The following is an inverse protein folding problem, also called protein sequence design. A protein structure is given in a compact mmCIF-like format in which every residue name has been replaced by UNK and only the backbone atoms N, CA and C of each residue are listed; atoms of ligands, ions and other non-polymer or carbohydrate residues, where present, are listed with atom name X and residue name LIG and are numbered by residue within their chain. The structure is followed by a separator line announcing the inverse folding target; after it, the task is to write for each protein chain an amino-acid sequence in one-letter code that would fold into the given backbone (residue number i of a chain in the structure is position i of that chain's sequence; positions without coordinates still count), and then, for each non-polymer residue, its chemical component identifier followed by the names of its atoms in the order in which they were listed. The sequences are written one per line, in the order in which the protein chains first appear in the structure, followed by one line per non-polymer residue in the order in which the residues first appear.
data_IF_049191742624
#
_entry.id   IF_049191742624
#
_cell.length_a   1.000
_cell.length_b   1.000
_cell.length_c   1.000
_cell.angle_alpha   90.00
_cell.angle_beta   90.00
_cell.angle_gamma   90.00
#
_symmetry.space_group_name_H-M   'P 1'
#
loop_
_entity.id
_entity.type
_entity.pdbx_description
1 polymer ?
#
# COMPACT_ATOMS: atom_id res chain seq x y z
N UNK A 1 -6.00 -11.60 29.66
CA UNK A 1 -6.26 -11.72 28.31
C UNK A 1 -5.24 -11.21 27.23
N UNK A 2 -4.59 -11.40 26.41
CA UNK A 2 -3.74 -10.52 25.66
C UNK A 2 -4.14 -10.36 24.74
N UNK A 3 -3.97 -8.72 24.01
CA UNK A 3 -4.21 -8.29 23.32
C UNK A 3 -4.25 -9.01 22.12
N UNK A 4 -3.50 -9.09 21.63
CA UNK A 4 -3.73 -10.21 20.66
C UNK A 4 -4.81 -11.32 20.24
N UNK A 5 -5.29 -11.72 21.51
CA UNK A 5 -6.49 -12.57 21.67
C UNK A 5 -7.57 -12.25 21.29
N UNK A 6 -7.75 -10.74 22.02
CA UNK A 6 -9.25 -9.73 22.05
C UNK A 6 -9.14 -9.48 20.20
N UNK A 7 -8.20 -9.22 19.53
CA UNK A 7 -8.03 -8.54 17.97
C UNK A 7 -8.76 -9.94 16.87
N UNK A 8 -8.07 -11.27 17.72
CA UNK A 8 -8.47 -12.36 16.91
C UNK A 8 -9.42 -12.56 16.71
N UNK A 9 -10.25 -12.85 17.90
CA UNK A 9 -11.48 -13.70 18.43
C UNK A 9 -12.51 -12.32 17.86
N UNK A 10 -12.50 -10.65 17.73
CA UNK A 10 -13.33 -9.79 16.93
C UNK A 10 -12.95 -9.97 15.54
N UNK A 11 -11.97 -10.28 14.93
CA UNK A 11 -11.77 -10.74 13.38
C UNK A 11 -12.56 -12.23 13.37
N UNK A 12 -12.21 -12.94 13.68
CA UNK A 12 -12.94 -13.92 14.39
C UNK A 12 -14.47 -14.11 13.52
N UNK A 13 -15.20 -13.55 14.47
CA UNK A 13 -16.70 -13.32 14.40
C UNK A 13 -16.89 -12.60 13.53
N UNK A 14 -16.51 -11.98 12.63
CA UNK A 14 -16.50 -11.00 11.09
C UNK A 14 -15.95 -11.34 10.44
N UNK A 15 -15.42 -12.91 10.04
CA UNK A 15 -14.64 -13.53 9.13
C UNK A 15 -15.34 -13.09 7.61
N UNK A 16 -16.44 -13.31 7.93
CA UNK A 16 -17.49 -13.19 6.46
C UNK A 16 -18.00 -11.69 5.92
N UNK A 17 -17.20 -10.21 6.78
CA UNK A 17 -17.26 -9.57 6.58
C UNK A 17 -16.27 -8.89 6.15
N UNK A 18 -15.91 -7.70 5.19
CA UNK A 18 -15.53 -6.45 4.89
C UNK A 18 -14.65 -5.46 5.58
N UNK A 19 -13.43 -5.28 6.27
CA UNK A 19 -12.97 -4.49 7.06
C UNK A 19 -13.48 -2.81 6.27
N UNK A 20 -14.04 -2.20 7.44
CA UNK A 20 -13.90 -1.12 6.61
C UNK A 20 -12.62 -0.15 6.79
N UNK A 21 -11.93 0.86 5.72
CA UNK A 21 -11.24 1.39 5.82
C UNK A 21 -10.02 1.97 7.13
N UNK A 22 -11.27 2.45 8.00
CA UNK A 22 -10.96 3.05 9.47
C UNK A 22 -10.35 2.48 9.84
N UNK A 23 -11.57 1.10 10.12
CA UNK A 23 -11.09 0.08 11.42
C UNK A 23 -9.67 -0.67 10.93
N UNK A 24 -9.78 -1.39 9.28
CA UNK A 24 -8.41 -1.91 9.32
C UNK A 24 -7.22 -0.16 9.31
N UNK A 25 -6.94 0.73 9.38
CA UNK A 25 -6.28 1.49 9.99
C UNK A 25 -5.85 1.52 11.58
N UNK A 26 -6.86 1.58 12.34
CA UNK A 26 -7.13 1.38 13.88
C UNK A 26 -6.30 -0.36 14.15
N UNK A 27 -6.75 -1.26 13.77
CA UNK A 27 -6.02 -2.31 13.90
C UNK A 27 -4.58 -2.35 13.45
N UNK A 28 -4.61 -2.02 12.19
CA UNK A 28 -2.74 -1.94 11.84
C UNK A 28 -2.01 -1.30 12.47
N UNK A 29 -2.38 -0.03 13.49
CA UNK A 29 -2.17 0.81 14.16
C UNK A 29 -1.67 -0.12 15.22
N UNK A 30 -2.76 -0.60 15.62
CA UNK A 30 -2.56 -1.13 17.15
C UNK A 30 -1.29 -2.47 17.05
N UNK A 31 -1.39 -3.43 16.25
CA UNK A 31 -0.12 -4.29 15.73
C UNK A 31 0.82 -3.79 15.71
N UNK A 32 1.30 -2.94 14.86
CA UNK A 32 2.57 -2.00 14.89
C UNK A 32 3.12 -1.60 16.15
N UNK A 33 1.78 -0.84 16.94
CA UNK A 33 2.39 -0.53 18.64
C UNK A 33 2.83 -1.75 19.26
N UNK A 34 1.99 -2.60 19.38
CA UNK A 34 2.30 -4.36 20.07
C UNK A 34 3.84 -4.65 20.06
N UNK A 35 4.00 -4.36 18.17
CA UNK A 35 5.32 -5.21 17.75
C UNK A 35 6.27 -4.38 18.68
N UNK A 36 6.42 -2.61 19.01
CA UNK A 36 7.32 -1.86 19.12
C UNK A 36 7.08 -1.74 20.51
N UNK A 37 6.23 -2.36 21.27
CA UNK A 37 6.02 -2.31 22.63
C UNK A 37 7.02 -3.57 22.93
N UNK A 38 6.87 -4.59 22.74
CA UNK A 38 8.05 -5.71 22.51
C UNK A 38 9.29 -5.76 22.45
N UNK A 39 9.51 -5.07 21.12
CA UNK A 39 10.88 -4.57 21.02
C UNK A 39 11.72 -3.61 22.30
N UNK A 40 10.60 -2.47 22.70
CA UNK A 40 11.27 -1.74 23.84
C UNK A 40 11.16 -2.68 25.07
N UNK A 41 10.40 -4.03 25.09
CA UNK A 41 10.90 -4.96 26.34
C UNK A 41 11.79 -5.65 26.39
N UNK A 42 12.47 -5.87 25.25
CA UNK A 42 13.59 -6.76 24.75
C UNK A 42 12.91 -8.11 24.11
N UNK A 43 11.83 -8.40 24.47
CA UNK A 43 11.41 -9.56 23.95
C UNK A 43 11.53 -9.99 22.29
N UNK A 44 11.88 -11.00 22.04
CA UNK A 44 12.00 -11.38 20.86
C UNK A 44 11.12 -11.61 19.92
N UNK A 45 11.14 -11.06 18.45
CA UNK A 45 10.14 -11.87 18.03
C UNK A 45 9.63 -13.25 17.23
N UNK A 46 10.64 -14.01 17.96
CA UNK A 46 10.25 -15.35 18.04
C UNK A 46 8.97 -15.27 19.35
N UNK A 47 9.18 -14.88 20.49
CA UNK A 47 8.15 -14.69 21.20
C UNK A 47 6.88 -14.39 20.79
N UNK A 48 6.74 -13.29 19.35
CA UNK A 48 5.84 -13.24 18.82
C UNK A 48 5.22 -14.09 17.94
N UNK A 49 5.64 -15.03 17.66
CA UNK A 49 5.60 -16.22 16.74
C UNK A 49 4.40 -16.75 17.14
N UNK A 50 3.47 -16.37 17.55
CA UNK A 50 2.35 -17.31 17.84
C UNK A 50 1.20 -17.25 16.48
N UNK A 51 0.57 -18.52 16.78
CA UNK A 51 -0.25 -18.88 15.56
C UNK A 51 -1.29 -17.50 15.12
N UNK A 52 -1.90 -17.40 16.61
CA UNK A 52 -2.81 -15.98 16.12
C UNK A 52 -2.25 -14.46 15.74
N UNK A 53 -1.23 -14.16 16.05
CA UNK A 53 -0.35 -12.55 15.30
C UNK A 53 -0.45 -13.27 13.82
N UNK A 54 -0.03 -14.25 13.50
CA UNK A 54 0.70 -14.48 12.01
C UNK A 54 -0.75 -14.61 11.28
N UNK A 55 -2.07 -15.29 12.00
CA UNK A 55 -3.69 -15.27 11.49
C UNK A 55 -4.14 -13.82 11.17
N UNK A 56 -3.72 -13.06 12.12
CA UNK A 56 -4.57 -11.40 12.17
C UNK A 56 -3.20 -10.70 11.44
N UNK A 57 -2.38 -10.85 11.38
CA UNK A 57 -1.69 -10.35 9.85
C UNK A 57 -1.23 -11.19 8.71
N UNK A 58 -2.08 -11.97 8.53
CA UNK A 58 -2.11 -12.74 6.84
C UNK A 58 -3.65 -12.15 6.89
N UNK A 59 -4.68 -11.69 7.82
CA UNK A 59 -6.06 -10.81 7.53
C UNK A 59 -6.23 -9.39 7.18
N UNK A 60 -5.26 -8.79 7.81
CA UNK A 60 -4.91 -7.53 7.71
C UNK A 60 -3.79 -7.33 6.02
N UNK A 61 -3.42 -7.88 5.78
CA UNK A 61 -2.98 -8.06 4.27
C UNK A 61 -3.90 -8.44 3.04
N UNK A 62 -4.54 -9.34 3.22
CA UNK A 62 -6.02 -9.20 2.66
C UNK A 62 -6.41 -8.31 2.49
N UNK A 63 -6.93 -7.71 3.36
CA UNK A 63 -7.86 -6.23 3.60
C UNK A 63 -7.49 -5.62 3.05
N UNK A 64 -6.17 -4.79 3.30
CA UNK A 64 -5.22 -3.84 2.37
C UNK A 64 -5.12 -3.80 0.69
N UNK A 65 -5.27 -5.23 0.34
CA UNK A 65 -5.38 -5.49 -1.00
C UNK A 65 -6.75 -5.33 -1.43
N UNK A 66 -7.61 -5.87 -0.37
CA UNK A 66 -9.10 -5.36 -0.67
C UNK A 66 -9.32 -4.15 -0.83
N UNK A 67 -8.90 -3.36 -0.35
CA UNK A 67 -9.43 -1.76 0.20
C UNK A 67 -8.33 -1.13 -0.91
N UNK A 68 -7.03 -1.33 -1.67
CA UNK A 68 -6.56 -0.81 -2.37
C UNK A 68 -7.15 -0.96 -3.80
N UNK A 69 -7.90 -2.47 -4.13
CA UNK A 69 -8.52 -2.38 -5.43
C UNK A 69 -10.04 -1.66 -5.28
N UNK A 70 -10.62 -1.68 -4.17
CA UNK A 70 -11.79 -0.57 -4.38
C UNK A 70 -12.14 0.37 -4.45
N UNK A 71 -10.50 1.42 -3.47
CA UNK A 71 -10.41 2.58 -4.04
C UNK A 71 -10.40 2.74 -6.03
N UNK A 72 -9.26 1.90 -6.57
CA UNK A 72 -9.47 1.57 -8.23
C UNK A 72 -10.72 1.85 -8.68
N UNK A 73 -11.53 1.23 -8.16
CA UNK A 73 -12.54 0.96 -8.58
C UNK A 73 -14.01 2.33 -8.55
N UNK A 74 -13.48 3.45 -8.37
CA UNK A 74 -14.18 4.63 -7.81
C UNK A 74 -14.02 5.56 -8.76
N UNK A 75 -12.11 5.60 -9.74
CA UNK A 75 -11.68 6.28 -10.70
C UNK A 75 -12.71 6.25 -11.61
N UNK A 76 -13.54 6.30 -12.39
CA UNK A 76 -14.37 6.59 -13.76
C UNK A 76 -12.53 6.67 -14.73
N UNK A 77 -12.32 5.48 -15.69
CA UNK A 77 -11.05 5.76 -16.66
C UNK A 77 -12.16 6.48 -17.60
N UNK A 78 -12.19 7.77 -18.01
CA UNK A 78 -12.52 8.30 -18.94
C UNK A 78 -11.48 8.25 -20.37
N UNK A 79 -12.01 6.90 -20.96
CA UNK A 79 -11.41 6.62 -22.07
C UNK A 79 -11.31 7.64 -23.14
N UNK A 80 -9.77 7.93 -23.32
CA UNK A 80 -9.06 8.70 -24.65
C UNK A 80 -8.32 7.97 -25.68
N UNK A 81 -8.89 6.49 -26.05
CA UNK A 81 -8.72 5.89 -27.38
C UNK A 81 -8.87 6.53 -28.72
N UNK A 82 -7.54 7.22 -28.82
CA UNK A 82 -6.95 8.12 -30.45
C UNK A 82 -5.42 8.35 -30.12
N UNK A 83 -4.16 7.65 -30.79
CA UNK A 83 -4.44 6.66 -31.73
C UNK A 83 -3.28 7.32 -32.80
N UNK A 84 -2.23 6.74 -32.28
CA UNK A 84 -1.05 6.89 -33.42
C UNK A 84 -0.32 5.84 -33.15
N UNK A 85 -0.41 4.73 -34.45
CA UNK A 85 0.61 3.97 -35.05
C UNK A 85 0.98 4.50 -36.52
N UNK A 86 2.03 4.43 -36.81
CA UNK A 86 2.67 4.45 -38.32
C UNK A 86 3.08 5.59 -38.50
N UNK A 87 4.53 5.97 -38.67
CA UNK A 87 5.00 6.02 -40.24
C UNK A 87 5.24 7.70 -40.32
N UNK A 88 6.56 8.16 -40.01
CA UNK A 88 7.37 8.53 -41.05
C UNK A 88 6.63 10.69 -41.65
N UNK A 89 7.83 11.27 -41.67
CA UNK A 89 7.89 12.51 -42.45
C UNK A 89 7.44 13.69 -42.30
N UNK A 90 8.85 14.70 -41.73
CA UNK A 90 8.75 16.07 -41.82
C UNK A 90 7.70 16.73 -41.96
N UNK A 91 7.98 17.52 -41.16
CA UNK A 91 7.61 19.18 -41.16
C UNK A 91 7.24 19.88 -39.69
N UNK A 92 8.26 20.99 -39.79
CA UNK A 92 8.25 22.40 -39.28
C UNK A 92 7.97 22.28 -38.01
N UNK A 93 8.30 23.70 -36.72
CA UNK A 93 9.40 25.13 -37.44
C UNK A 93 8.67 25.58 -35.81
N UNK A 94 10.04 26.09 -35.44
CA UNK A 94 10.21 26.95 -34.54
C UNK A 94 10.20 26.72 -32.49
N UNK A 95 11.23 27.66 -32.12
CA UNK A 95 11.58 28.13 -31.00
C UNK A 95 12.09 27.13 -29.69
N UNK A 96 12.88 26.37 -29.86
CA UNK A 96 13.63 25.73 -28.94
C UNK A 96 14.79 26.93 -28.59
N UNK A 97 14.90 27.67 -27.31
CA UNK A 97 15.82 28.47 -26.84
C UNK A 97 17.00 27.45 -26.46
N UNK A 98 18.10 28.06 -27.20
CA UNK A 98 19.69 27.34 -26.95
C UNK A 98 20.21 28.98 -25.73
N UNK A 99 21.54 28.51 -25.85
CA UNK A 99 22.09 27.99 -24.42
C UNK A 99 22.89 28.57 -23.27
N UNK A 100 23.27 27.94 -22.68
CA UNK A 100 24.53 28.96 -22.14
C UNK A 100 25.07 27.85 -20.06
N UNK A 101 25.85 27.06 -20.36
CA UNK A 101 26.80 27.29 -19.72
C UNK A 101 28.31 26.61 -20.08
N UNK A 102 29.23 26.31 -20.34
CA UNK A 102 30.85 25.98 -20.61
C UNK A 102 30.86 24.09 -21.03
N UNK A 103 31.48 24.68 -21.88
CA UNK A 103 32.91 23.47 -22.54
C UNK A 103 34.10 23.99 -21.68
N UNK A 104 34.61 22.68 -20.93
CA UNK A 104 36.13 22.87 -20.69
C UNK A 104 36.28 20.84 -20.60
N UNK A 105 37.41 20.94 -22.04
CA UNK A 105 38.43 20.08 -21.67
C UNK A 105 39.53 20.27 -23.35
N UNK A 106 40.62 20.17 -23.00
CA UNK A 106 41.41 20.83 -23.88
C UNK A 106 42.26 21.93 -24.33
#
# INVERSE_FOLDING_TARGET
MTQTRVINEWLNDRKNHSLHPYQFTCLSTIMKKMYSDFELQGISPDALDTMMYKTISQRLQVEEATIAVQSESSSSPTRSILGTITGGFSGLSNSIPRPGFLSKIG
#
